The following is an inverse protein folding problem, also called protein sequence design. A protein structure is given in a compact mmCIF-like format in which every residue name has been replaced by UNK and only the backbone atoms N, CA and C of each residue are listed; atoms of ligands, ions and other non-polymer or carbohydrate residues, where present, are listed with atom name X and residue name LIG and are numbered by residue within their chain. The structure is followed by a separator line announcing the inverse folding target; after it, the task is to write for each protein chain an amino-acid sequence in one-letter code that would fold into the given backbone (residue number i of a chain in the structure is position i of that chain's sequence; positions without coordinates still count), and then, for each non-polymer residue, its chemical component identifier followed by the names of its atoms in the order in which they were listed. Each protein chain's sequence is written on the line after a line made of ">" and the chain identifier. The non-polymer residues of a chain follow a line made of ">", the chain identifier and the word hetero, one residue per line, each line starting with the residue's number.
data_IF_873981048185
#
_entry.id   IF_873981048185
#
_cell.length_a   1.000
_cell.length_b   1.000
_cell.length_c   1.000
_cell.angle_alpha   90.00
_cell.angle_beta   90.00
_cell.angle_gamma   90.00
#
_symmetry.space_group_name_H-M   'P 1'
#
loop_
_entity.id
_entity.type
_entity.pdbx_description
1 polymer ?
#
# COMPACT_ATOMS: atom_id res chain seq x y z
N UNK A 1 -37.46 -2.63 14.44
CA UNK A 1 -36.55 -1.95 13.31
C UNK A 1 -36.37 -0.32 13.65
N UNK A 2 -35.54 -0.27 14.75
CA UNK A 2 -35.41 1.22 15.40
C UNK A 2 -34.40 1.96 15.09
N UNK A 3 -33.94 2.38 13.99
CA UNK A 3 -33.00 3.09 13.11
C UNK A 3 -32.50 4.35 14.50
N UNK A 4 -31.16 4.65 14.75
CA UNK A 4 -31.52 5.90 15.41
C UNK A 4 -31.22 6.88 14.25
N UNK A 5 -31.80 7.86 14.00
CA UNK A 5 -31.51 9.02 13.08
C UNK A 5 -30.49 10.15 14.29
N UNK A 6 -29.22 10.03 13.32
CA UNK A 6 -28.18 10.93 14.07
C UNK A 6 -28.83 12.02 13.06
N UNK A 7 -29.43 13.46 14.40
CA UNK A 7 -29.45 14.78 14.07
C UNK A 7 -28.18 15.37 14.20
N UNK A 8 -28.09 16.01 13.39
CA UNK A 8 -26.48 17.20 13.81
C UNK A 8 -27.17 18.56 14.38
N UNK A 9 -27.63 18.71 15.37
CA UNK A 9 -28.20 20.07 15.83
C UNK A 9 -27.00 20.99 15.46
N UNK A 10 -27.67 22.18 15.30
CA UNK A 10 -26.40 23.10 14.98
C UNK A 10 -26.70 24.09 15.92
N UNK A 11 -25.62 24.35 16.39
CA UNK A 11 -25.51 25.14 18.18
C UNK A 11 -26.72 26.34 18.25
N UNK A 12 -27.30 26.92 17.04
CA UNK A 12 -28.24 27.39 17.81
C UNK A 12 -29.75 27.37 18.61
N UNK A 13 -30.02 25.78 18.43
CA UNK A 13 -30.79 25.09 19.48
C UNK A 13 -30.61 25.07 20.79
N UNK A 14 -29.34 25.40 20.84
CA UNK A 14 -28.73 24.39 22.31
C UNK A 14 -28.69 26.07 23.34
N UNK A 15 -29.00 27.01 22.93
CA UNK A 15 -28.94 27.88 24.20
C UNK A 15 -30.18 28.16 25.77
N UNK A 16 -29.48 27.01 26.60
CA UNK A 16 -30.52 26.64 27.18
C UNK A 16 -29.11 27.46 28.43
N UNK A 17 -29.21 27.88 29.29
CA UNK A 17 -28.17 28.39 30.18
C UNK A 17 -27.94 27.45 31.20
N UNK A 18 -26.11 27.40 31.08
CA UNK A 18 -25.18 26.96 31.40
C UNK A 18 -24.76 25.74 30.89
N UNK A 19 -23.53 25.46 29.52
CA UNK A 19 -22.88 24.52 28.86
C UNK A 19 -21.75 24.14 30.55
N UNK A 20 -22.07 23.16 31.02
CA UNK A 20 -21.60 22.47 32.51
C UNK A 20 -19.99 22.02 32.01
N UNK A 21 -19.65 22.20 31.05
CA UNK A 21 -18.19 21.82 29.92
C UNK A 21 -18.04 21.51 28.74
N UNK A 22 -17.21 22.17 28.09
CA UNK A 22 -16.75 21.41 26.85
C UNK A 22 -15.74 20.01 27.05
N UNK A 23 -16.59 19.03 26.25
CA UNK A 23 -15.77 17.80 26.05
C UNK A 23 -15.05 17.90 25.09
N UNK A 24 -13.61 18.11 24.69
CA UNK A 24 -12.76 18.36 23.73
C UNK A 24 -12.21 16.82 23.37
N UNK A 25 -12.74 16.15 23.23
CA UNK A 25 -12.02 14.87 22.09
C UNK A 25 -11.19 15.36 21.44
N UNK A 26 -10.29 15.73 22.11
CA UNK A 26 -8.56 15.72 20.91
C UNK A 26 -7.94 14.10 20.34
N UNK A 27 -8.86 13.59 19.48
CA UNK A 27 -8.04 12.51 18.96
C UNK A 27 -7.18 12.66 18.31
N UNK A 28 -6.21 12.41 18.83
CA UNK A 28 -4.57 12.29 18.37
C UNK A 28 -4.29 11.41 17.47
N UNK A 29 -5.23 11.31 16.58
CA UNK A 29 -5.33 10.20 15.25
C UNK A 29 -4.22 11.20 14.57
N UNK A 30 -3.07 10.04 13.46
CA UNK A 30 -2.54 10.34 12.76
C UNK A 30 -2.82 9.44 11.51
N UNK A 31 -2.84 10.97 10.00
CA UNK A 31 -3.51 10.02 8.75
C UNK A 31 -2.06 9.94 8.16
N UNK A 32 -2.13 8.28 7.92
CA UNK A 32 -1.08 7.67 6.89
C UNK A 32 -1.83 7.90 5.46
N UNK A 33 -0.40 8.26 4.56
CA UNK A 33 -0.98 8.04 2.91
C UNK A 33 -0.66 6.48 2.61
N UNK A 34 -1.81 6.10 2.63
CA UNK A 34 -1.51 4.43 2.39
C UNK A 34 -1.35 3.95 0.79
N UNK A 35 -1.24 4.78 0.10
CA UNK A 35 -1.38 4.16 -1.01
C UNK A 35 -1.15 5.31 -2.38
N UNK A 36 -1.24 4.82 -3.71
CA UNK A 36 -0.21 5.87 -4.86
C UNK A 36 -1.32 6.60 -5.15
N UNK A 37 -2.68 6.71 -5.23
CA UNK A 37 -3.92 7.51 -5.46
C UNK A 37 -4.02 8.87 -4.17
N UNK A 38 -4.23 9.55 -4.95
CA UNK A 38 -4.91 11.05 -3.94
C UNK A 38 -5.67 10.82 -2.95
N UNK A 39 -5.73 11.21 -1.64
CA UNK A 39 -6.69 10.55 -0.77
C UNK A 39 -6.67 9.20 -0.11
N UNK A 40 -6.14 8.65 -0.61
CA UNK A 40 -5.88 7.23 0.02
C UNK A 40 -5.36 6.73 1.27
N UNK A 41 -5.65 7.27 2.18
CA UNK A 41 -5.35 7.50 3.57
C UNK A 41 -6.38 6.87 4.80
N UNK A 42 -5.25 6.15 5.79
CA UNK A 42 -6.09 5.99 6.35
C UNK A 42 -5.54 6.63 8.25
N UNK A 43 -6.58 7.35 9.04
CA UNK A 43 -6.51 7.47 10.13
C UNK A 43 -6.07 6.62 11.14
N UNK A 44 -5.04 6.45 12.28
CA UNK A 44 -4.93 5.64 12.85
C UNK A 44 -4.54 6.74 14.33
N UNK A 45 -5.46 5.96 15.58
CA UNK A 45 -4.81 6.97 16.93
C UNK A 45 -4.37 5.67 17.83
N UNK A 46 -3.08 5.99 18.49
CA UNK A 46 -2.88 5.62 20.12
C UNK A 46 -3.73 6.47 20.87
N UNK A 47 -4.13 5.24 22.05
CA UNK A 47 -4.51 5.96 23.52
C UNK A 47 -3.40 6.34 23.99
N UNK A 48 -3.51 6.79 25.08
CA UNK A 48 -2.66 7.43 26.01
C UNK A 48 -2.09 6.17 27.15
N UNK A 49 -1.37 5.69 26.75
CA UNK A 49 -0.80 4.26 27.87
C UNK A 49 0.15 4.59 28.91
N UNK A 50 0.23 5.72 29.36
CA UNK A 50 0.64 6.24 30.77
C UNK A 50 -0.24 5.51 31.84
N UNK A 51 0.54 5.36 32.91
CA UNK A 51 -0.20 4.38 34.33
C UNK A 51 -0.83 5.44 34.90
N UNK A 52 -0.99 6.38 34.77
CA UNK A 52 -1.84 7.47 35.09
C UNK A 52 -3.01 7.54 34.74
N UNK A 53 -3.40 7.07 33.49
CA UNK A 53 -4.53 7.10 31.96
C UNK A 53 -5.25 6.03 31.87
N UNK A 54 -4.91 4.40 32.68
CA UNK A 54 -5.01 2.84 32.76
C UNK A 54 -5.85 2.86 33.79
N UNK A 55 -7.01 2.33 33.42
CA UNK A 55 -7.86 1.49 34.41
C UNK A 55 -8.53 2.83 35.22
N UNK A 56 -8.69 3.56 34.86
CA UNK A 56 -9.73 4.84 35.36
C UNK A 56 -10.93 4.43 35.03
N UNK A 57 -11.58 4.34 35.94
CA UNK A 57 -13.01 3.92 36.64
C UNK A 57 -13.18 2.65 36.99
N UNK A 58 -12.45 1.70 36.94
CA UNK A 58 -13.09 0.35 37.88
C UNK A 58 -12.78 0.67 39.52
N UNK A 59 -14.13 0.09 40.00
CA UNK A 59 -14.91 0.50 40.93
C UNK A 59 -14.32 -0.55 42.01
N UNK A 60 -13.37 0.32 43.16
CA UNK A 60 -12.78 -0.76 44.01
C UNK A 60 -13.11 0.17 45.26
N UNK A 61 -12.58 -0.74 46.51
CA UNK A 61 -12.56 -0.10 47.88
C UNK A 61 -11.57 0.61 48.63
N UNK A 62 -10.27 0.22 47.47
CA UNK A 62 -9.09 1.54 48.29
C UNK A 62 -8.78 2.46 47.50
N UNK A 63 -9.54 2.84 46.61
CA UNK A 63 -9.99 4.63 46.59
C UNK A 63 -8.88 4.54 45.41
N UNK A 64 -8.53 3.70 44.93
CA UNK A 64 -7.24 3.82 43.66
C UNK A 64 -7.98 4.10 42.51
N UNK A 65 -7.58 5.01 41.44
CA UNK A 65 -7.86 5.99 40.18
C UNK A 65 -7.63 5.62 39.34
N UNK A 66 -6.01 5.20 39.57
CA UNK A 66 -4.69 4.57 38.20
C UNK A 66 -4.63 3.27 38.29
N UNK A 67 -3.64 2.78 37.56
CA UNK A 67 -2.45 2.25 37.79
C UNK A 67 -1.30 2.45 38.58
N UNK A 68 -1.20 3.97 38.60
CA UNK A 68 -0.11 4.81 39.43
C UNK A 68 -0.22 4.75 41.01
N UNK A 69 -1.14 4.61 41.76
CA UNK A 69 -2.31 4.39 43.16
C UNK A 69 -1.91 3.54 43.48
N UNK A 70 -1.67 2.36 43.12
CA UNK A 70 -1.57 1.01 43.40
C UNK A 70 -0.84 0.84 44.67
N UNK A 71 -1.20 0.47 45.52
CA UNK A 71 -0.33 -0.27 46.75
C UNK A 71 -1.06 -1.46 47.10
N UNK A 72 -0.16 -2.64 47.10
CA UNK A 72 -0.21 -3.56 47.36
C UNK A 72 -0.06 -4.07 49.16
N UNK A 73 0.45 -3.29 49.75
CA UNK A 73 1.03 -3.54 51.21
C UNK A 73 -0.27 -4.21 52.27
N UNK A 74 -1.34 -3.81 51.54
CA UNK A 74 -2.79 -4.56 52.53
C UNK A 74 -3.51 -5.55 51.53
N UNK A 75 -4.16 -6.64 52.32
CA UNK A 75 -4.90 -7.42 51.51
C UNK A 75 -5.96 -6.90 50.51
N UNK A 76 -7.33 -6.03 50.90
CA UNK A 76 -7.71 -5.19 50.24
C UNK A 76 -7.29 -4.71 48.80
N UNK A 77 -6.44 -3.77 49.24
CA UNK A 77 -5.30 -3.31 48.38
C UNK A 77 -4.85 -3.89 47.11
N UNK A 78 -4.23 -5.02 47.46
CA UNK A 78 -3.56 -6.34 46.98
C UNK A 78 -5.13 -7.36 45.52
N UNK A 79 -6.33 -6.92 46.35
CA UNK A 79 -7.10 -7.28 45.58
C UNK A 79 -7.55 -6.83 44.53
N UNK A 80 -7.91 -5.38 44.99
CA UNK A 80 -8.40 -4.30 43.64
C UNK A 80 -7.19 -4.16 43.16
N UNK A 81 -5.79 -3.91 43.25
CA UNK A 81 -5.11 -3.87 42.62
C UNK A 81 -5.31 -4.96 41.54
N UNK A 82 -5.24 -6.27 41.57
CA UNK A 82 -5.75 -7.04 40.71
C UNK A 82 -6.74 -6.84 39.58
N UNK A 83 -7.89 -6.68 39.91
CA UNK A 83 -8.84 -6.04 38.91
C UNK A 83 -8.18 -4.85 38.12
N UNK A 84 -7.86 -4.03 38.76
CA UNK A 84 -6.87 -2.77 37.99
C UNK A 84 -6.35 -2.81 37.23
N UNK A 85 -5.58 -4.05 37.33
CA UNK A 85 -4.45 -4.67 36.81
C UNK A 85 -4.74 -5.30 35.14
N UNK A 86 -5.81 -6.36 35.26
CA UNK A 86 -6.73 -7.28 34.60
C UNK A 86 -7.65 -6.22 33.70
N UNK A 87 -7.90 -5.61 33.88
CA UNK A 87 -8.33 -4.33 33.02
C UNK A 87 -7.41 -3.36 32.29
N UNK A 88 -6.63 -3.08 32.99
CA UNK A 88 -5.54 -2.94 32.11
C UNK A 88 -4.79 -3.62 30.63
N UNK A 89 -4.69 -4.47 30.94
CA UNK A 89 -4.16 -5.73 30.39
C UNK A 89 -5.19 -5.53 29.23
N UNK A 90 -6.32 -5.84 29.51
CA UNK A 90 -7.64 -5.84 28.75
C UNK A 90 -7.43 -4.91 27.54
N UNK A 91 -7.25 -3.37 28.24
CA UNK A 91 -6.70 -2.29 27.42
C UNK A 91 -5.67 -2.31 26.15
N UNK A 92 -5.03 -2.70 26.95
CA UNK A 92 -3.47 -2.80 26.37
C UNK A 92 -3.85 -3.79 25.11
N UNK A 93 -4.54 -5.03 24.94
CA UNK A 93 -4.79 -6.05 24.39
C UNK A 93 -5.83 -5.78 23.40
N UNK A 94 -6.61 -4.55 23.67
CA UNK A 94 -7.40 -4.12 22.47
C UNK A 94 -6.87 -3.27 21.81
N UNK A 95 -6.27 -2.58 22.31
CA UNK A 95 -4.95 -1.66 21.55
C UNK A 95 -4.38 -2.42 20.53
N UNK A 96 -3.47 -3.08 21.22
CA UNK A 96 -2.59 -3.96 20.45
C UNK A 96 -3.56 -4.88 19.37
N UNK A 97 -4.94 -5.00 19.40
CA UNK A 97 -5.70 -5.93 18.50
C UNK A 97 -6.24 -5.23 17.26
N UNK A 98 -6.48 -3.61 17.68
CA UNK A 98 -6.86 -2.53 16.93
C UNK A 98 -5.30 -2.16 16.08
N UNK A 99 -3.94 -1.72 16.51
CA UNK A 99 -2.74 -2.05 16.11
C UNK A 99 -2.42 -2.92 14.91
N UNK A 100 -2.80 -4.22 14.97
CA UNK A 100 -2.70 -5.39 14.27
C UNK A 100 -3.78 -5.67 12.99
N UNK A 101 -5.08 -4.75 13.39
CA UNK A 101 -6.06 -4.73 12.71
C UNK A 101 -5.99 -3.93 11.45
N UNK A 102 -5.78 -2.74 11.90
CA UNK A 102 -4.49 -1.49 11.18
C UNK A 102 -3.65 -2.31 9.92
N UNK A 103 -2.55 -2.50 10.58
CA UNK A 103 -1.50 -3.09 10.11
C UNK A 103 -1.59 -3.69 8.67
N UNK A 104 -2.61 -5.30 9.12
CA UNK A 104 -3.15 -6.04 8.45
C UNK A 104 -4.55 -5.65 7.23
N UNK A 105 -5.24 -4.65 7.48
CA UNK A 105 -5.91 -4.32 6.64
C UNK A 105 -5.78 -2.98 5.85
N UNK A 106 -4.72 -2.58 6.24
CA UNK A 106 -4.54 -1.13 5.76
C UNK A 106 -3.00 -1.55 4.90
N UNK A 107 -2.23 -1.76 5.40
CA UNK A 107 -0.35 -1.41 5.02
C UNK A 107 -0.33 -2.77 4.61
N UNK A 108 -0.41 -4.12 4.83
CA UNK A 108 -0.26 -5.32 4.24
C UNK A 108 -1.54 -5.84 2.94
N UNK A 109 -2.54 -4.59 3.17
CA UNK A 109 -3.26 -5.20 2.25
C UNK A 109 -3.07 -4.00 0.69
N UNK A 110 -2.42 -2.80 1.25
CA UNK A 110 -2.37 -1.72 0.23
C UNK A 110 -0.31 -2.83 -0.66
N UNK A 111 0.26 -2.93 0.39
CA UNK A 111 1.39 -3.75 -0.07
C UNK A 111 1.04 -5.15 -0.78
N UNK A 112 0.57 -5.67 -0.58
CA UNK A 112 -0.11 -6.57 -2.18
C UNK A 112 -0.55 -6.23 -3.35
N UNK A 113 -1.56 -5.12 -3.43
CA UNK A 113 -1.59 -4.50 -4.02
C UNK A 113 -0.63 -3.78 -5.18
N UNK A 114 0.06 -3.40 -4.28
CA UNK A 114 1.63 -2.68 -5.02
C UNK A 114 2.57 -3.54 -5.58
N UNK A 115 2.59 -4.65 -4.65
CA UNK A 115 3.54 -6.28 -5.43
C UNK A 115 2.62 -6.48 -6.62
N UNK A 116 1.32 -6.61 -7.21
CA UNK A 116 0.33 -7.41 -8.00
C UNK A 116 0.52 -5.87 -8.91
N UNK A 117 0.64 -4.61 -8.65
CA UNK A 117 0.95 -3.77 -9.84
C UNK A 117 1.95 -3.71 -10.03
N UNK A 118 3.61 -3.83 -9.20
CA UNK A 118 4.75 -3.75 -9.80
C UNK A 118 4.68 -4.68 -11.07
N UNK A 119 4.49 -5.93 -10.21
CA UNK A 119 4.36 -6.99 -11.07
C UNK A 119 4.01 -7.12 -12.60
N UNK A 120 2.83 -6.79 -12.78
CA UNK A 120 1.84 -6.39 -13.75
C UNK A 120 2.52 -5.44 -14.81
N UNK A 121 3.02 -4.30 -14.22
CA UNK A 121 4.25 -3.22 -14.93
C UNK A 121 5.37 -4.10 -15.41
N UNK A 122 6.13 -4.95 -14.56
CA UNK A 122 7.53 -5.46 -15.24
C UNK A 122 6.80 -6.63 -16.76
N UNK A 123 5.81 -7.18 -16.24
CA UNK A 123 5.09 -7.87 -17.60
C UNK A 123 4.85 -6.91 -18.75
N UNK A 124 4.40 -5.76 -18.83
CA UNK A 124 4.06 -5.13 -19.28
C UNK A 124 5.12 -4.47 -20.31
N UNK A 125 6.20 -4.15 -19.21
CA UNK A 125 7.59 -3.46 -19.69
C UNK A 125 8.52 -4.42 -20.59
N UNK A 126 8.47 -6.19 -20.49
CA UNK A 126 8.88 -6.94 -20.85
C UNK A 126 8.45 -7.06 -22.50
N UNK A 127 6.95 -7.04 -22.45
CA UNK A 127 6.51 -7.53 -23.74
C UNK A 127 6.89 -6.18 -24.63
N UNK A 128 6.46 -4.84 -23.92
CA UNK A 128 6.63 -3.71 -25.00
C UNK A 128 8.22 -3.69 -25.49
N UNK A 129 9.41 -4.17 -24.76
CA UNK A 129 10.90 -4.57 -24.77
C UNK A 129 10.95 -5.35 -25.86
N UNK A 130 10.30 -6.87 -25.44
CA UNK A 130 10.28 -7.97 -26.22
C UNK A 130 9.75 -7.37 -27.77
N UNK A 131 8.63 -6.80 -28.20
CA UNK A 131 8.39 -6.26 -29.10
C UNK A 131 9.32 -5.54 -30.38
N UNK A 132 9.89 -4.85 -29.19
CA UNK A 132 10.97 -3.49 -29.96
C UNK A 132 12.03 -4.35 -30.11
N UNK A 133 12.60 -5.07 -29.76
CA UNK A 133 13.31 -6.10 -30.10
C UNK A 133 13.45 -7.20 -31.48
N UNK A 134 11.95 -7.72 -31.32
CA UNK A 134 11.23 -8.38 -32.67
C UNK A 134 11.25 -7.57 -33.25
N UNK A 135 11.16 -6.48 -34.00
CA UNK A 135 11.18 -5.65 -34.77
C UNK A 135 12.38 -5.05 -35.44
N UNK A 136 13.29 -5.07 -34.14
CA UNK A 136 14.51 -4.91 -34.67
C UNK A 136 15.24 -5.65 -35.46
N UNK A 137 15.31 -7.00 -34.94
CA UNK A 137 15.52 -8.57 -35.25
C UNK A 137 15.23 -8.82 -36.44
N UNK A 138 13.84 -8.63 -36.99
CA UNK A 138 13.33 -8.35 -38.23
C UNK A 138 13.94 -7.52 -38.98
N UNK A 139 13.82 -6.52 -38.87
CA UNK A 139 14.82 -5.21 -39.73
C UNK A 139 16.10 -5.44 -40.18
N UNK A 140 16.53 -6.22 -39.18
CA UNK A 140 18.17 -6.30 -39.11
C UNK A 140 18.29 -7.51 -40.36
N UNK A 141 17.39 -8.78 -39.77
CA UNK A 141 17.72 -10.02 -40.31
C UNK A 141 16.88 -9.64 -42.38
N UNK A 142 16.48 -8.60 -42.63
CA UNK A 142 15.65 -8.18 -43.35
C UNK A 142 17.05 -7.53 -44.32
N UNK A 143 17.83 -6.95 -43.63
CA UNK A 143 18.78 -5.89 -43.86
C UNK A 143 20.32 -6.60 -44.33
N UNK A 144 20.30 -7.96 -43.60
CA UNK A 144 21.03 -9.25 -43.82
C UNK A 144 21.02 -10.08 -44.79
N UNK A 145 19.78 -10.24 -45.23
CA UNK A 145 19.24 -11.09 -46.60
C UNK A 145 19.14 -10.21 -47.86
N UNK A 146 19.25 -8.50 -47.38
CA UNK A 146 19.29 -7.74 -48.30
C UNK A 146 20.55 -7.89 -48.98
N UNK A 147 21.67 -7.41 -47.90
CA UNK A 147 23.17 -7.24 -48.48
C UNK A 147 23.71 -8.87 -49.17
N UNK A 148 23.44 -9.70 -48.38
CA UNK A 148 23.68 -10.97 -48.94
C UNK A 148 22.75 -10.81 -50.66
N UNK A 149 21.84 -11.01 -50.89
CA UNK A 149 20.83 -11.13 -52.26
C UNK A 149 21.39 -10.09 -52.95
N UNK A 150 22.05 -8.50 -52.53
CA UNK A 150 22.84 -8.08 -53.22
C UNK A 150 24.20 -7.94 -53.73
N UNK A 151 24.80 -8.54 -52.95
CA UNK A 151 26.50 -9.53 -53.19
C UNK A 151 26.24 -10.43 -54.47
N UNK A 152 25.42 -11.74 -54.05
CA UNK A 152 25.27 -12.80 -54.82
C UNK A 152 24.28 -12.13 -56.39
N UNK A 153 23.41 -10.88 -56.62
CA UNK A 153 23.14 -10.79 -57.38
C UNK A 153 23.84 -9.86 -57.92
N UNK A 154 25.02 -9.18 -57.50
CA UNK A 154 25.71 -8.08 -57.99
C UNK A 154 27.07 -9.56 -58.75
N UNK A 155 27.64 -10.13 -58.01
CA UNK A 155 28.02 -11.72 -58.62
C UNK A 155 27.22 -12.30 -59.90
N UNK A 156 26.04 -12.23 -59.94
CA UNK A 156 25.54 -12.90 -61.00
C UNK A 156 25.31 -11.88 -62.06
N UNK A 157 25.52 -10.71 -62.07
CA UNK A 157 25.16 -9.46 -62.73
C UNK A 157 26.47 -9.23 -63.66
N UNK A 158 27.47 -9.64 -62.81
CA UNK A 158 28.59 -9.84 -63.39
C UNK A 158 29.51 -10.80 -64.02
N UNK A 159 28.10 -11.93 -64.13
CA UNK A 159 28.88 -13.20 -65.02
C UNK A 159 27.86 -13.06 -65.71
N UNK A 160 27.01 -12.35 -66.27
CA UNK A 160 25.71 -12.41 -67.41
C UNK A 160 26.40 -11.71 -68.87
N UNK A 161 27.24 -10.37 -68.35
CA UNK A 161 28.15 -9.94 -70.01
C UNK A 161 28.81 -10.56 -70.32
N UNK A 162 30.05 -11.79 -69.71
CA UNK A 162 31.02 -12.34 -69.57
C UNK A 162 30.11 -13.76 -70.31
N UNK A 163 29.05 -13.94 -70.11
CA UNK A 163 28.63 -15.05 -70.99
C UNK A 163 27.99 -14.41 -72.64
N UNK A 164 27.41 -13.58 -72.50
CA UNK A 164 27.27 -13.00 -73.71
C UNK A 164 28.24 -12.73 -74.70
N UNK A 165 29.40 -12.03 -73.60
CA UNK A 165 30.87 -12.07 -74.72
C UNK A 165 31.26 -13.22 -75.19
N UNK A 166 30.86 -14.58 -74.32
CA UNK A 166 31.25 -15.81 -75.14
C UNK A 166 30.65 -16.22 -76.39
N UNK A 167 29.35 -16.07 -76.40
CA UNK A 167 28.05 -16.04 -77.31
C UNK A 167 28.61 -14.85 -79.00
N UNK A 168 29.08 -13.93 -78.10
CA UNK A 168 29.42 -12.29 -79.54
C UNK A 168 30.75 -13.01 -80.03
N UNK A 169 31.23 -13.45 -79.59
CA UNK A 169 32.98 -13.89 -79.74
C UNK A 169 32.75 -15.57 -80.21
N UNK A 170 32.67 -16.36 -80.20
CA UNK A 170 32.08 -16.95 -80.59
C UNK A 170 31.36 -16.96 -82.12
N UNK A 171 30.06 -16.54 -82.35
CA UNK A 171 29.43 -15.61 -83.37
C UNK A 171 30.36 -14.81 -84.49
N UNK A 172 31.47 -14.66 -84.19
CA UNK A 172 31.97 -13.21 -84.54
C UNK A 172 33.47 -14.11 -85.53
N UNK A 173 33.45 -15.94 -85.28
CA UNK A 173 34.53 -16.59 -85.96
C UNK A 173 33.70 -17.82 -87.16
#
# INVERSE_FOLDING_TARGET
>A
VTGQKIVQQSNDELVGNKVDGYVHLAQNSLEYQIGANFRQTVSFSLDDLRSENLSTGVENDSDYRSLADLDVTNAQGAQDAINMIDDSIEQVSELRANMGSFQKNALEANLRNLRVASENLTQAESVLRDSDMAAEMSEFTKNQILLASGTAMSAQANQIPKSVLQLLGSATR
#
